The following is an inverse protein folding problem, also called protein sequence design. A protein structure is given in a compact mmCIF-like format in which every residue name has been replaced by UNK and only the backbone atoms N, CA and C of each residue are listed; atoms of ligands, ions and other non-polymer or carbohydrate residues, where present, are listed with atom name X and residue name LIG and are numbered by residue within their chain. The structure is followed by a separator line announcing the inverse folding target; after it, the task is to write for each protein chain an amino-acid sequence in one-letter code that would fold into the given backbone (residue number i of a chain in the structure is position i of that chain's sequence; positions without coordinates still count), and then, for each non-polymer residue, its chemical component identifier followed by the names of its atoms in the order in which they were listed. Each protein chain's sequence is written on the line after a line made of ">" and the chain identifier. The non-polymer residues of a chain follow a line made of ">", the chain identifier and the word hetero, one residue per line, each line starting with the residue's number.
data_IF_302095760398
#
_entry.id   IF_302095760398
#
_cell.length_a   1.000
_cell.length_b   1.000
_cell.length_c   1.000
_cell.angle_alpha   90.00
_cell.angle_beta   90.00
_cell.angle_gamma   90.00
#
_symmetry.space_group_name_H-M   'P 1'
#
loop_
_entity.id
_entity.type
_entity.pdbx_description
1 polymer ?
#
# COMPACT_ATOMS: atom_id res chain seq x y z
N UNK A 1 48.78 -23.40 17.00
CA UNK A 1 49.71 -23.04 17.76
C UNK A 1 48.87 -22.21 18.66
N UNK A 2 49.41 -22.43 20.15
CA UNK A 2 48.65 -21.27 20.76
C UNK A 2 48.63 -20.36 20.90
N UNK A 3 49.25 -19.50 19.97
CA UNK A 3 48.96 -18.28 19.17
C UNK A 3 47.76 -17.97 18.72
N UNK A 4 47.46 -18.71 17.40
CA UNK A 4 46.26 -18.96 16.90
C UNK A 4 44.81 -18.72 17.45
N UNK A 5 44.40 -20.31 18.60
CA UNK A 5 43.53 -19.40 19.37
C UNK A 5 43.42 -18.06 19.87
N UNK A 6 44.56 -17.46 20.07
CA UNK A 6 44.53 -16.04 20.96
C UNK A 6 44.16 -15.47 19.67
N UNK A 7 44.54 -14.98 18.73
CA UNK A 7 44.43 -14.56 17.62
C UNK A 7 42.62 -14.16 17.15
N UNK A 8 42.00 -15.91 17.37
CA UNK A 8 40.75 -15.82 17.00
C UNK A 8 39.98 -15.30 17.55
N UNK A 9 39.97 -15.32 18.95
CA UNK A 9 39.60 -14.81 20.14
C UNK A 9 39.33 -13.39 20.03
N UNK A 10 40.40 -12.49 19.43
CA UNK A 10 40.52 -10.78 19.08
C UNK A 10 39.56 -10.46 17.72
N UNK A 11 39.75 -11.17 17.18
CA UNK A 11 39.12 -11.34 15.96
C UNK A 11 37.34 -11.54 16.62
N UNK A 12 37.06 -12.64 16.65
CA UNK A 12 36.01 -12.63 17.49
C UNK A 12 35.08 -11.50 18.17
N UNK A 13 35.82 -11.14 19.21
CA UNK A 13 35.68 -9.79 20.05
C UNK A 13 35.17 -8.79 19.57
N UNK A 14 36.30 -8.26 18.47
CA UNK A 14 35.93 -6.87 17.44
C UNK A 14 35.24 -7.01 16.51
N UNK A 15 34.47 -8.09 16.18
CA UNK A 15 33.57 -8.68 15.27
C UNK A 15 32.04 -8.56 16.19
N UNK A 16 31.89 -8.77 17.54
CA UNK A 16 31.06 -8.66 18.46
C UNK A 16 30.96 -7.70 19.01
N UNK A 17 31.97 -6.50 19.00
CA UNK A 17 32.06 -5.04 18.85
C UNK A 17 31.13 -4.28 18.14
N UNK A 18 31.60 -4.65 17.10
CA UNK A 18 31.25 -4.32 15.60
C UNK A 18 29.98 -4.12 15.62
N UNK A 19 29.53 -5.63 15.35
CA UNK A 19 27.81 -5.96 15.21
C UNK A 19 27.06 -5.83 16.27
N UNK A 20 27.58 -5.18 17.66
CA UNK A 20 26.76 -4.51 18.82
C UNK A 20 26.69 -3.35 18.70
N UNK A 21 27.58 -2.21 17.95
CA UNK A 21 27.87 -0.97 17.84
C UNK A 21 27.00 -1.16 16.59
N UNK A 22 26.50 -1.32 15.27
CA UNK A 22 25.77 -1.28 14.52
C UNK A 22 24.31 -1.43 15.36
N UNK A 23 23.51 -2.48 16.04
CA UNK A 23 22.46 -2.68 16.92
C UNK A 23 22.31 -1.55 17.27
N UNK A 24 23.03 -0.84 18.38
CA UNK A 24 22.99 0.44 19.28
C UNK A 24 22.51 1.19 18.15
N UNK A 25 23.14 1.37 16.81
CA UNK A 25 22.87 2.81 15.84
C UNK A 25 21.46 2.43 15.41
N UNK A 26 21.54 1.07 14.90
CA UNK A 26 19.73 0.38 14.33
C UNK A 26 18.49 0.98 15.49
N UNK A 27 18.85 0.82 16.98
CA UNK A 27 17.73 0.87 17.77
C UNK A 27 17.19 2.07 17.93
N UNK A 28 18.40 2.67 17.94
CA UNK A 28 18.20 4.30 17.87
C UNK A 28 17.55 5.22 17.18
N UNK A 29 17.84 5.02 15.87
CA UNK A 29 17.37 5.30 14.33
C UNK A 29 16.05 5.23 14.07
N UNK A 30 15.58 3.87 14.60
CA UNK A 30 14.54 3.07 13.60
C UNK A 30 13.74 2.24 14.76
N UNK A 31 14.00 2.50 16.22
CA UNK A 31 12.94 2.51 17.22
C UNK A 31 11.94 3.47 17.56
N UNK A 32 12.29 4.87 17.32
CA UNK A 32 11.15 5.59 17.32
C UNK A 32 10.44 5.59 16.02
N UNK A 33 10.42 5.17 14.95
CA UNK A 33 9.78 5.17 13.97
C UNK A 33 9.34 3.75 13.74
N UNK A 34 8.95 2.59 14.61
CA UNK A 34 8.70 1.49 14.46
C UNK A 34 7.45 1.37 13.80
N UNK A 35 6.68 2.10 14.49
CA UNK A 35 5.24 1.89 14.17
C UNK A 35 5.05 1.97 12.39
N UNK A 36 5.76 3.09 11.86
CA UNK A 36 5.65 3.57 10.48
C UNK A 36 6.69 2.51 9.77
N UNK A 37 7.46 1.69 10.35
CA UNK A 37 8.55 0.92 9.47
C UNK A 37 7.66 -0.02 9.00
N UNK A 38 7.36 -0.37 7.81
CA UNK A 38 6.68 -1.54 6.96
C UNK A 38 7.80 -2.84 7.01
N UNK A 39 9.27 -2.37 7.02
CA UNK A 39 10.46 -3.53 7.16
C UNK A 39 11.73 -3.66 7.11
N UNK A 40 12.58 -4.20 7.24
CA UNK A 40 13.89 -4.27 7.15
C UNK A 40 14.72 -5.26 6.55
N UNK A 41 15.18 -4.84 5.55
CA UNK A 41 16.39 -5.62 4.77
C UNK A 41 17.36 -5.56 5.09
N UNK A 42 18.38 -6.36 5.41
CA UNK A 42 19.84 -6.77 5.87
C UNK A 42 20.86 -6.86 5.14
N UNK A 43 21.23 -6.19 4.47
CA UNK A 43 22.30 -6.59 3.20
C UNK A 43 23.97 -6.10 3.70
N UNK A 44 24.41 -7.47 3.89
CA UNK A 44 26.15 -8.13 3.91
C UNK A 44 26.92 -8.87 2.96
N UNK A 45 28.30 -8.68 3.01
CA UNK A 45 29.46 -9.92 2.53
C UNK A 45 29.35 -10.41 3.30
N UNK A 46 29.15 -12.09 3.55
CA UNK A 46 29.66 -13.49 3.57
C UNK A 46 28.69 -13.56 4.68
N UNK A 47 28.92 -14.08 5.59
CA UNK A 47 27.95 -14.72 6.77
C UNK A 47 27.85 -13.55 7.84
N UNK A 48 28.08 -12.48 7.95
CA UNK A 48 28.42 -11.33 9.03
C UNK A 48 26.90 -10.67 9.24
N UNK A 49 25.92 -11.04 8.35
CA UNK A 49 24.65 -10.25 8.40
C UNK A 49 23.69 -11.40 9.19
N UNK A 50 23.70 -13.04 8.44
CA UNK A 50 23.53 -14.22 9.64
C UNK A 50 23.66 -14.40 10.82
N UNK A 51 25.19 -13.98 10.97
CA UNK A 51 25.41 -13.72 12.60
C UNK A 51 24.66 -12.55 13.55
N UNK A 52 24.94 -11.57 12.89
CA UNK A 52 23.77 -10.22 13.04
C UNK A 52 22.45 -10.47 13.37
N UNK A 53 21.89 -11.15 12.78
CA UNK A 53 20.45 -11.22 12.07
C UNK A 53 19.88 -12.26 13.53
N UNK A 54 21.27 -13.50 13.65
CA UNK A 54 20.87 -14.43 14.45
C UNK A 54 20.77 -14.25 16.03
N UNK A 55 22.35 -13.23 15.77
CA UNK A 55 22.80 -12.53 17.17
C UNK A 55 21.98 -11.83 18.02
N UNK A 56 21.96 -11.77 19.42
CA UNK A 56 21.20 -10.22 20.24
C UNK A 56 21.89 -9.03 20.17
N UNK A 57 21.96 -8.93 18.93
CA UNK A 57 22.41 -7.38 18.96
C UNK A 57 21.31 -6.46 18.35
N UNK A 58 19.91 -7.11 17.53
CA UNK A 58 19.05 -5.74 17.47
C UNK A 58 17.97 -6.11 18.47
N UNK A 59 17.42 -5.36 18.81
CA UNK A 59 15.88 -5.57 19.28
C UNK A 59 15.19 -6.10 18.71
N UNK A 60 14.60 -7.04 19.56
CA UNK A 60 13.46 -7.95 19.08
C UNK A 60 12.26 -7.22 18.36
N UNK A 61 11.72 -6.18 18.72
CA UNK A 61 10.65 -5.43 17.58
C UNK A 61 11.14 -4.99 16.50
N UNK A 62 12.77 -5.06 15.79
CA UNK A 62 13.11 -4.38 14.87
C UNK A 62 13.18 -5.81 14.02
N UNK A 63 13.89 -6.78 15.05
CA UNK A 63 14.04 -8.32 14.05
C UNK A 63 12.90 -8.76 13.70
N UNK A 64 11.39 -8.81 14.21
CA UNK A 64 10.59 -9.08 13.55
C UNK A 64 10.02 -8.50 12.33
N UNK A 65 10.79 -7.08 12.41
CA UNK A 65 10.40 -6.57 11.02
C UNK A 65 11.15 -6.96 10.04
N UNK A 66 11.97 -7.75 10.18
CA UNK A 66 13.25 -7.97 8.89
C UNK A 66 12.33 -9.37 8.03
N UNK A 67 12.65 -8.47 6.60
CA UNK A 67 11.86 -9.55 5.28
C UNK A 67 13.08 -10.12 4.80
N UNK A 68 14.42 -10.35 4.79
CA UNK A 68 14.95 -10.69 4.36
C UNK A 68 16.49 -10.21 4.39
N UNK A 69 17.81 -11.41 4.43
CA UNK A 69 18.78 -11.19 4.40
C UNK A 69 19.49 -11.11 2.50
N UNK A 70 20.76 -10.09 2.12
CA UNK A 70 21.29 -10.29 1.16
C UNK A 70 22.79 -10.02 0.91
N UNK A 71 22.95 -11.34 0.37
CA UNK A 71 24.22 -11.06 -0.08
C UNK A 71 25.04 -9.91 -0.86
N UNK A 72 25.64 -9.56 -0.38
CA UNK A 72 26.52 -8.42 -1.70
C UNK A 72 27.51 -8.76 -1.72
N UNK A 73 28.28 -8.17 -2.96
CA UNK A 73 29.57 -8.46 -3.28
C UNK A 73 30.11 -7.08 -3.08
N UNK A 74 29.62 -6.36 -2.73
CA UNK A 74 30.07 -4.71 -1.68
C UNK A 74 29.80 -3.84 -0.90
N UNK A 75 30.48 -2.87 -0.43
CA UNK A 75 30.24 -2.51 0.67
C UNK A 75 29.88 -1.04 0.45
N UNK A 76 29.40 -0.05 1.23
CA UNK A 76 29.27 1.26 1.29
C UNK A 76 27.91 1.40 0.10
N UNK A 77 28.26 2.71 -0.62
CA UNK A 77 26.75 2.60 -1.04
C UNK A 77 26.45 1.63 -2.64
N UNK A 78 27.36 1.26 -2.83
CA UNK A 78 27.10 0.01 -4.45
C UNK A 78 26.76 -1.01 -3.04
N UNK A 79 26.91 -0.99 -2.22
CA UNK A 79 26.29 -2.14 -1.04
C UNK A 79 24.82 -2.28 -0.69
N UNK A 80 24.73 -0.89 -0.64
CA UNK A 80 23.02 -0.66 -0.58
C UNK A 80 22.29 -0.70 -1.67
N UNK A 81 23.05 -0.28 -2.90
CA UNK A 81 22.37 -0.09 -4.62
C UNK A 81 21.84 -2.16 -5.08
N UNK A 82 22.92 -2.82 -4.68
CA UNK A 82 22.82 -4.43 -4.92
C UNK A 82 21.99 -5.02 -3.78
N UNK A 83 21.79 -4.48 -2.23
CA UNK A 83 20.93 -5.16 -1.27
C UNK A 83 19.52 -4.34 -2.29
N UNK A 84 19.16 -3.54 -2.74
CA UNK A 84 17.82 -3.03 -3.25
C UNK A 84 17.45 -3.88 -4.18
N UNK A 85 18.41 -3.72 -5.43
CA UNK A 85 17.99 -4.57 -6.42
C UNK A 85 18.04 -6.22 -6.45
N UNK A 86 18.60 -6.69 -5.50
CA UNK A 86 18.34 -8.34 -4.98
C UNK A 86 17.18 -8.51 -3.54
N UNK A 87 16.79 -7.36 -3.23
CA UNK A 87 15.42 -7.36 -2.39
C UNK A 87 14.27 -7.18 -2.96
N UNK A 88 14.49 -6.52 -4.19
CA UNK A 88 13.01 -6.18 -5.06
C UNK A 88 12.57 -7.55 -4.77
N UNK A 89 12.39 -8.42 -5.25
CA UNK A 89 11.03 -9.69 -5.12
C UNK A 89 10.58 -9.83 -4.18
N UNK A 90 11.21 -10.13 -2.99
CA UNK A 90 11.18 -10.39 -1.52
C UNK A 90 10.27 -8.92 -1.31
N UNK A 91 10.56 -7.44 -1.56
CA UNK A 91 9.42 -6.68 -0.99
C UNK A 91 8.45 -6.22 -1.79
N UNK A 92 8.04 -6.87 -2.97
CA UNK A 92 7.01 -7.10 -4.07
C UNK A 92 6.00 -8.07 -3.59
N UNK A 93 6.73 -9.46 -3.09
CA UNK A 93 6.25 -10.08 -2.45
C UNK A 93 4.91 -10.07 -0.81
N UNK A 94 5.64 -9.13 -0.65
CA UNK A 94 5.61 -8.36 0.55
C UNK A 94 4.05 -7.72 0.76
N UNK A 95 4.19 -6.80 -0.51
CA UNK A 95 2.95 -5.81 -1.02
C UNK A 95 2.16 -6.83 -1.58
N UNK A 96 2.20 -7.11 -2.50
CA UNK A 96 0.97 -8.80 -2.62
C UNK A 96 0.53 -9.29 -1.56
N UNK A 97 1.15 -9.60 -0.35
CA UNK A 97 0.75 -10.24 1.15
C UNK A 97 0.24 -9.43 1.57
N UNK A 98 0.46 -8.08 1.39
CA UNK A 98 -0.30 -6.74 2.33
C UNK A 98 -1.67 -6.41 1.71
N UNK A 99 -1.86 -6.50 0.35
CA UNK A 99 -3.03 -6.40 -0.76
C UNK A 99 -4.22 -7.11 -0.41
N UNK A 100 -3.64 -8.69 0.07
CA UNK A 100 -4.22 -9.98 -0.03
C UNK A 100 -4.45 -9.79 1.32
N UNK A 101 -4.30 -9.42 2.13
CA UNK A 101 -4.56 -9.62 3.58
C UNK A 101 -5.85 -8.63 3.79
N UNK A 102 -5.56 -7.40 2.85
CA UNK A 102 -6.38 -6.20 3.15
C UNK A 102 -8.01 -6.42 2.33
N UNK A 103 -8.09 -7.13 1.07
CA UNK A 103 -9.29 -7.34 0.45
C UNK A 103 -9.39 -8.78 1.57
N UNK A 104 -8.89 -9.56 1.78
CA UNK A 104 -9.42 -10.53 2.89
C UNK A 104 -10.60 -10.21 4.13
N UNK A 105 -9.68 -8.91 4.54
CA UNK A 105 -10.49 -8.33 5.77
C UNK A 105 -11.58 -7.28 4.65
N UNK A 106 -11.77 -7.01 4.19
CA UNK A 106 -12.79 -6.19 3.41
C UNK A 106 -13.96 -7.39 3.11
N UNK A 107 -13.80 -8.27 2.70
CA UNK A 107 -14.23 -9.65 2.59
C UNK A 107 -14.94 -10.33 3.82
N UNK A 108 -14.21 -10.44 4.43
CA UNK A 108 -14.98 -10.73 6.03
C UNK A 108 -16.11 -10.07 6.49
N UNK A 109 -15.30 -8.76 6.67
CA UNK A 109 -16.50 -7.44 6.90
C UNK A 109 -17.98 -7.96 6.15
N UNK A 110 -17.76 -8.11 4.75
CA UNK A 110 -18.95 -8.49 3.87
C UNK A 110 -19.86 -9.66 4.14
N UNK A 111 -18.99 -10.70 4.90
CA UNK A 111 -19.78 -11.56 5.37
C UNK A 111 -20.91 -11.70 6.91
N UNK A 112 -20.38 -10.64 7.76
CA UNK A 112 -20.78 -9.89 8.90
C UNK A 112 -21.73 -8.89 8.70
N UNK A 113 -23.10 -9.75 9.61
CA UNK A 113 -24.18 -8.92 9.43
C UNK A 113 -24.05 -7.61 10.02
N UNK A 114 -23.28 -7.41 10.66
CA UNK A 114 -22.95 -6.03 11.19
C UNK A 114 -21.84 -5.36 10.79
N UNK A 115 -21.08 -5.95 9.56
CA UNK A 115 -19.76 -5.52 8.68
C UNK A 115 -19.49 -4.39 8.56
N UNK A 116 -18.60 -3.26 8.81
CA UNK A 116 -17.94 -2.40 8.49
C UNK A 116 -17.42 -2.28 6.67
N UNK A 117 -18.29 -2.47 5.97
CA UNK A 117 -18.16 -2.39 4.60
C UNK A 117 -18.89 -1.41 3.90
N UNK A 118 -18.39 -1.08 2.76
CA UNK A 118 -19.10 -0.62 1.45
C UNK A 118 -18.34 -0.68 -0.03
N UNK A 119 -19.37 -1.27 -0.78
CA UNK A 119 -18.79 -1.01 -1.90
C UNK A 119 -19.56 -1.06 -3.63
N UNK A 120 -18.98 -0.34 -4.42
CA UNK A 120 -19.70 0.12 -5.67
C UNK A 120 -18.94 1.75 -5.80
N UNK A 121 -19.30 2.47 -6.68
CA UNK A 121 -18.68 4.03 -6.72
C UNK A 121 -19.49 4.85 -5.40
N UNK A 122 -20.79 4.14 -5.81
CA UNK A 122 -22.04 5.65 -5.13
C UNK A 122 -22.17 5.15 -3.54
N UNK A 123 -21.97 4.34 -2.95
CA UNK A 123 -22.27 3.91 -1.84
C UNK A 123 -21.24 4.32 -1.15
N UNK A 124 -19.60 4.10 -1.92
CA UNK A 124 -18.34 4.29 -1.17
C UNK A 124 -18.05 5.87 -1.12
N UNK A 125 -18.39 6.73 -2.06
CA UNK A 125 -18.65 7.58 -2.98
C UNK A 125 -19.19 8.93 -1.49
N UNK A 126 -20.22 8.08 -1.44
CA UNK A 126 -21.09 9.08 0.11
C UNK A 126 -20.82 8.85 0.96
N UNK A 127 -20.02 7.65 1.63
CA UNK A 127 -19.74 7.40 2.55
C UNK A 127 -18.21 7.91 3.13
N UNK A 128 -17.63 8.06 1.79
CA UNK A 128 -16.26 8.84 1.66
C UNK A 128 -16.24 10.62 2.37
N UNK A 129 -17.42 11.28 1.52
CA UNK A 129 -18.03 12.36 1.53
C UNK A 129 -18.34 12.50 3.14
N UNK A 130 -19.01 11.64 3.92
CA UNK A 130 -18.92 11.91 5.04
C UNK A 130 -17.94 11.81 6.14
N UNK A 131 -16.95 11.14 5.93
CA UNK A 131 -15.68 10.84 6.90
C UNK A 131 -16.00 9.43 7.42
N UNK A 132 -16.82 8.29 6.51
CA UNK A 132 -16.94 7.32 6.93
C UNK A 132 -15.75 6.07 7.05
N UNK A 133 -15.16 6.23 5.44
CA UNK A 133 -14.28 5.41 5.53
C UNK A 133 -12.75 5.43 6.00
N UNK A 134 -12.74 3.70 6.72
CA UNK A 134 -11.02 3.71 7.23
C UNK A 134 -10.04 3.86 5.73
N UNK A 135 -10.44 2.48 5.34
CA UNK A 135 -9.47 2.40 3.83
C UNK A 135 -10.55 2.08 2.73
N UNK A 136 -10.12 3.12 1.59
CA UNK A 136 -10.55 2.23 0.26
C UNK A 136 -9.96 1.94 -0.38
N UNK A 137 -10.39 0.59 -1.02
CA UNK A 137 -9.80 -0.49 -1.85
C UNK A 137 -10.04 0.20 -3.58
N UNK A 138 -9.40 -0.02 -4.48
CA UNK A 138 -9.41 0.38 -5.47
C UNK A 138 -8.83 -0.86 -6.34
N UNK A 139 -9.26 -1.17 -7.42
CA UNK A 139 -8.66 -1.85 -8.36
C UNK A 139 -7.88 -1.43 -9.34
N UNK A 140 -6.54 -1.64 -9.58
CA UNK A 140 -6.18 -1.25 -10.58
C UNK A 140 -6.36 -0.74 -12.39
N UNK A 141 -7.73 -1.66 -12.73
CA UNK A 141 -7.88 -2.19 -13.98
C UNK A 141 -8.96 -0.91 -13.84
N UNK A 142 -9.75 -0.45 -13.19
CA UNK A 142 -10.61 0.84 -12.94
C UNK A 142 -10.17 1.60 -14.55
N UNK A 143 -10.88 1.59 -15.54
CA UNK A 143 -10.43 2.81 -16.65
C UNK A 143 -11.38 3.66 -16.67
N UNK A 144 -12.05 4.12 -15.84
CA UNK A 144 -13.43 4.82 -15.69
C UNK A 144 -13.03 6.44 -15.40
N UNK A 145 -13.60 7.57 -15.71
CA UNK A 145 -13.62 8.37 -15.86
C UNK A 145 -14.76 9.20 -14.99
N UNK A 146 -14.49 10.33 -14.11
CA UNK A 146 -15.34 11.23 -13.70
C UNK A 146 -15.72 12.58 -14.38
N UNK A 147 -16.71 12.83 -15.08
CA UNK A 147 -17.12 13.92 -16.24
C UNK A 147 -18.09 14.92 -15.22
N UNK A 148 -17.62 16.22 -15.11
CA UNK A 148 -18.68 17.52 -14.64
C UNK A 148 -19.13 17.91 -16.01
N UNK A 149 -20.10 17.56 -15.89
CA UNK A 149 -20.80 18.69 -17.18
C UNK A 149 -22.61 19.95 -17.16
N UNK A 150 -21.62 20.57 -17.71
CA UNK A 150 -22.35 21.60 -17.65
C UNK A 150 -23.74 21.80 -18.80
N UNK A 151 -24.98 22.73 -18.39
CA UNK A 151 -25.78 22.83 -19.40
C UNK A 151 -25.96 23.84 -19.64
N UNK A 152 -25.59 24.49 -21.13
CA UNK A 152 -25.51 26.15 -21.15
C UNK A 152 -26.63 26.94 -21.57
N UNK A 153 -27.63 25.85 -21.69
CA UNK A 153 -28.74 26.70 -21.72
C UNK A 153 -29.52 27.15 -20.39
N UNK A 154 -29.19 26.33 -19.26
CA UNK A 154 -29.99 26.25 -18.07
C UNK A 154 -29.17 26.53 -16.76
N UNK A 155 -28.25 26.12 -16.77
CA UNK A 155 -26.96 25.94 -15.89
C UNK A 155 -26.92 25.05 -15.34
N UNK A 156 -27.69 23.69 -15.33
CA UNK A 156 -27.57 23.09 -14.68
C UNK A 156 -26.28 21.97 -14.57
N UNK A 157 -25.90 21.68 -13.45
CA UNK A 157 -24.66 20.75 -13.17
C UNK A 157 -24.86 19.14 -12.93
N UNK A 158 -24.06 18.48 -13.44
CA UNK A 158 -24.43 16.98 -13.08
C UNK A 158 -22.74 16.63 -13.42
N UNK A 159 -22.61 15.21 -12.36
CA UNK A 159 -21.32 14.62 -12.34
C UNK A 159 -21.86 13.33 -12.68
N UNK A 160 -20.95 12.33 -13.63
CA UNK A 160 -21.33 11.39 -14.22
C UNK A 160 -20.16 10.52 -14.18
N UNK A 161 -20.25 9.36 -14.09
CA UNK A 161 -19.03 8.33 -14.40
C UNK A 161 -19.04 7.48 -15.46
N UNK A 162 -18.16 7.49 -16.57
CA UNK A 162 -18.23 7.21 -17.69
C UNK A 162 -17.06 5.96 -17.27
N UNK A 163 -17.65 4.58 -18.07
CA UNK A 163 -16.98 3.12 -18.17
C UNK A 163 -16.42 3.62 -19.34
N UNK A 164 -15.07 2.56 -19.52
CA UNK A 164 -14.67 2.87 -20.94
C UNK A 164 -15.53 2.19 -21.73
N UNK A 165 -15.34 2.78 -23.00
CA UNK A 165 -16.21 2.20 -24.06
C UNK A 165 -17.71 2.88 -24.22
N UNK A 166 -18.38 3.38 -23.15
CA UNK A 166 -19.67 4.21 -22.89
C UNK A 166 -19.58 5.29 -23.22
N UNK A 167 -20.22 5.17 -24.68
CA UNK A 167 -20.92 6.79 -25.50
C UNK A 167 -21.31 8.01 -24.61
N UNK A 168 -20.78 9.11 -24.30
CA UNK A 168 -21.11 10.35 -23.26
C UNK A 168 -21.70 10.75 -24.24
N UNK A 169 -22.22 10.46 -25.79
CA UNK A 169 -22.94 11.35 -26.88
C UNK A 169 -24.21 11.78 -26.43
N UNK A 170 -24.86 11.04 -25.57
CA UNK A 170 -26.24 11.66 -25.86
C UNK A 170 -26.64 12.31 -24.65
N UNK A 171 -25.97 12.56 -23.16
CA UNK A 171 -26.41 13.12 -22.86
C UNK A 171 -26.80 14.35 -22.91
N UNK A 172 -28.60 14.13 -22.98
CA UNK A 172 -29.64 15.49 -22.54
C UNK A 172 -29.76 16.08 -21.07
N UNK A 173 -29.84 17.46 -21.19
CA UNK A 173 -29.90 17.81 -19.75
C UNK A 173 -31.47 17.19 -19.21
N UNK A 174 -31.38 16.61 -17.74
CA UNK A 174 -32.82 16.26 -17.11
C UNK A 174 -33.66 17.55 -16.80
N UNK A 175 -33.10 18.80 -17.24
CA UNK A 175 -33.85 20.11 -16.80
C UNK A 175 -34.38 20.90 -17.64
N UNK A 176 -34.26 21.02 -19.45
CA UNK A 176 -34.19 21.53 -20.37
C UNK A 176 -34.49 20.57 -21.53
N UNK A 177 -33.68 19.75 -21.26
CA UNK A 177 -33.23 18.35 -22.77
C UNK A 177 -32.66 18.89 -23.41
N UNK A 178 -32.00 20.02 -23.58
CA UNK A 178 -30.87 20.55 -24.46
C UNK A 178 -29.31 19.52 -23.99
N UNK A 179 -28.78 19.53 -25.22
CA UNK A 179 -26.95 18.99 -24.78
C UNK A 179 -26.53 19.53 -23.74
N UNK A 180 -25.82 18.10 -22.58
CA UNK A 180 -24.72 18.94 -22.21
C UNK A 180 -23.16 18.65 -22.40
N UNK A 181 -22.62 19.45 -21.88
CA UNK A 181 -20.92 19.75 -22.34
C UNK A 181 -20.07 19.50 -21.24
N UNK A 182 -19.28 18.84 -21.88
CA UNK A 182 -18.25 17.90 -20.76
C UNK A 182 -16.73 19.70 -20.46
N UNK A 183 -17.29 19.86 -19.08
CA UNK A 183 -16.24 20.90 -18.84
C UNK A 183 -14.85 20.10 -18.24
N UNK A 184 -15.10 19.36 -17.32
CA UNK A 184 -13.72 18.72 -16.27
C UNK A 184 -13.96 17.08 -17.10
N UNK A 185 -12.70 16.52 -17.03
CA UNK A 185 -12.78 14.83 -17.25
C UNK A 185 -11.32 14.49 -16.38
N UNK A 186 -11.37 13.58 -15.25
CA UNK A 186 -10.86 13.48 -14.42
C UNK A 186 -10.68 11.48 -13.73
N UNK A 187 -9.74 11.19 -13.97
CA UNK A 187 -9.45 9.46 -13.72
C UNK A 187 -10.28 9.20 -12.40
N UNK A 188 -11.24 8.09 -12.59
CA UNK A 188 -11.81 7.70 -11.67
C UNK A 188 -10.95 7.42 -10.08
N UNK A 189 -10.11 6.75 -10.68
CA UNK A 189 -9.25 6.36 -9.65
C UNK A 189 -8.38 7.64 -9.00
N UNK A 190 -8.37 8.38 -9.70
CA UNK A 190 -7.84 10.21 -8.81
C UNK A 190 -8.53 10.92 -8.06
N UNK A 191 -9.58 10.74 -8.70
CA UNK A 191 -10.96 11.69 -7.91
C UNK A 191 -11.49 10.93 -6.92
N UNK A 192 -11.67 9.91 -6.43
CA UNK A 192 -11.45 9.06 -5.41
C UNK A 192 -10.47 9.09 -4.53
N UNK A 193 -9.60 9.06 -4.60
CA UNK A 193 -8.27 8.78 -3.95
C UNK A 193 -8.35 10.26 -3.10
N UNK A 194 -8.04 11.41 -4.03
CA UNK A 194 -8.25 12.56 -3.59
C UNK A 194 -9.77 12.93 -2.44
N UNK A 195 -10.89 12.74 -2.48
CA UNK A 195 -11.58 12.69 -1.68
C UNK A 195 -11.16 12.19 -0.52
N UNK A 196 -10.87 10.61 -0.52
CA UNK A 196 -10.23 9.96 0.49
C UNK A 196 -9.15 10.60 1.06
N UNK A 197 -8.15 11.25 0.79
CA UNK A 197 -7.02 12.09 1.24
C UNK A 197 -7.34 13.08 2.19
N UNK A 198 -8.22 13.67 1.71
CA UNK A 198 -8.86 14.99 2.07
C UNK A 198 -9.44 14.79 3.50
N UNK A 199 -10.11 14.12 3.26
CA UNK A 199 -11.11 13.32 4.69
C UNK A 199 -10.51 12.27 5.22
N UNK A 200 -8.97 12.13 5.25
CA UNK A 200 -8.13 11.22 6.19
C UNK A 200 -8.20 9.85 5.90
N UNK A 201 -8.59 9.13 4.99
CA UNK A 201 -9.03 7.89 4.95
C UNK A 201 -8.01 7.34 4.03
N UNK A 202 -7.37 6.00 3.97
CA UNK A 202 -6.20 5.36 3.56
C UNK A 202 -6.76 4.93 1.83
N UNK A 203 -5.67 5.21 1.03
CA UNK A 203 -5.89 4.67 0.18
C UNK A 203 -5.50 3.76 -0.31
N UNK A 204 -5.86 2.45 -0.76
CA UNK A 204 -5.16 1.14 -1.36
C UNK A 204 -5.61 0.90 -2.98
N UNK A 205 -4.14 0.59 -3.85
CA UNK A 205 -4.41 -0.14 -5.23
C UNK A 205 -3.93 -1.40 -4.70
N UNK A 206 -5.45 -2.37 -5.64
CA UNK A 206 -5.16 -3.56 -5.39
C UNK A 206 -5.20 -4.52 -6.82
N UNK A 207 -4.41 -5.03 -6.91
CA UNK A 207 -3.61 -5.76 -8.25
C UNK A 207 -4.59 -6.56 -8.30
N UNK A 208 -4.64 -7.15 -9.55
CA UNK A 208 -5.58 -7.83 -10.51
C UNK A 208 -5.16 -9.67 -10.49
N UNK A 209 -3.94 -9.52 -10.34
CA UNK A 209 -2.71 -10.50 -10.36
C UNK A 209 -2.91 -11.43 -9.23
N UNK A 210 -3.80 -11.02 -8.14
CA UNK A 210 -4.37 -11.89 -7.09
C UNK A 210 -5.66 -12.44 -7.57
N UNK A 211 -5.96 -13.18 -6.59
CA UNK A 211 -7.20 -14.41 -6.67
C UNK A 211 -8.45 -13.34 -5.89
N UNK A 212 -8.01 -12.86 -5.15
CA UNK A 212 -8.64 -11.67 -3.76
C UNK A 212 -8.66 -10.13 -4.54
N UNK A 213 -7.72 -9.70 -5.44
CA UNK A 213 -7.96 -8.47 -6.06
C UNK A 213 -9.03 -8.78 -7.27
N UNK A 214 -8.45 -10.18 -8.24
CA UNK A 214 -9.19 -9.91 -9.20
C UNK A 214 -11.16 -10.33 -8.88
N UNK A 215 -11.21 -10.78 -7.59
CA UNK A 215 -12.36 -10.59 -6.91
C UNK A 215 -13.12 -9.35 -6.58
N UNK A 216 -12.60 -8.75 -5.85
CA UNK A 216 -12.92 -7.08 -6.12
C UNK A 216 -13.12 -6.36 -7.17
N UNK A 217 -12.16 -6.70 -7.72
CA UNK A 217 -12.47 -6.23 -9.28
C UNK A 217 -13.62 -6.60 -10.67
N UNK A 218 -13.74 -8.26 -10.13
CA UNK A 218 -14.77 -8.80 -11.00
C UNK A 218 -16.39 -9.00 -10.44
N UNK A 219 -16.47 -9.23 -9.44
CA UNK A 219 -17.38 -9.35 -8.08
C UNK A 219 -18.16 -7.87 -7.81
N UNK A 220 -17.37 -7.28 -7.12
CA UNK A 220 -17.30 -5.90 -6.68
C UNK A 220 -17.60 -4.15 -7.77
N UNK A 221 -17.24 -4.66 -8.56
CA UNK A 221 -16.64 -3.50 -9.92
C UNK A 221 -15.20 -2.82 -9.52
N UNK A 222 -14.59 -2.98 -8.51
CA UNK A 222 -13.19 -2.61 -8.35
C UNK A 222 -13.07 -1.69 -7.19
N UNK A 223 -14.22 -1.09 -6.74
CA UNK A 223 -14.30 -0.03 -5.68
C UNK A 223 -14.99 -0.76 -4.77
N UNK A 224 -13.74 -0.93 -3.31
CA UNK A 224 -14.32 -1.27 -2.16
C UNK A 224 -14.13 -0.26 -1.13
N UNK A 225 -14.46 -0.51 0.38
CA UNK A 225 -13.88 0.06 1.43
C UNK A 225 -14.55 -0.34 2.47
N UNK A 226 -13.44 -0.35 3.58
CA UNK A 226 -13.82 -0.20 4.81
C UNK A 226 -14.25 0.42 5.97
N UNK A 227 -15.12 0.27 6.65
CA UNK A 227 -15.23 1.83 7.31
C UNK A 227 -14.99 1.73 8.72
N UNK A 228 -14.77 3.03 9.50
CA UNK A 228 -14.54 3.20 10.83
C UNK A 228 -16.33 3.38 11.25
N UNK A 229 -17.29 3.20 11.20
CA UNK A 229 -18.54 3.50 11.67
C UNK A 229 -19.88 3.11 10.42
N UNK A 230 -20.57 2.34 11.11
CA UNK A 230 -22.13 2.11 10.02
C UNK A 230 -22.44 3.57 9.77
N UNK A 231 -23.11 4.15 8.57
CA UNK A 231 -23.99 4.89 8.54
C UNK A 231 -25.09 5.01 8.03
N UNK A 232 -25.70 3.45 8.52
CA UNK A 232 -27.03 3.20 8.06
C UNK A 232 -27.49 2.91 9.46
#
# INVERSE_FOLDING_TARGET
>A
GQSQRRFDRVIDQLAHEFLKRIGTHMDDELLPIKDDLKGIVLGGPGGTKEDYYNGDYMHYELKDKVITTVDTSYTGEFGIRETIDKASGALEELGVIQEKKLVQRFLAELRDDHGLYSYGEKEVRTNLEMGAVDVLLLSEDLKSKRLTLDCQACGFHAEVTQKEGQKVEDLTCPQCNEKMKITQEEDLIEDLANIAEDLGSSVEIISTETEEGSQLYRAFGGIGAILRYNVR
#
